data_IF_065840674088
#
_entry.id   IF_065840674088
#
_cell.length_a   1.000
_cell.length_b   1.000
_cell.length_c   1.000
_cell.angle_alpha   90.00
_cell.angle_beta   90.00
_cell.angle_gamma   90.00
#
_symmetry.space_group_name_H-M   'P 1'
#
loop_
_entity.id
_entity.type
_entity.pdbx_description
1 polymer ?
#
# COMPACT_ATOMS: atom_id res chain seq x y z
N UNK A 1 -5.12 -1.31 -22.47
CA UNK A 1 -3.69 -1.02 -22.32
C UNK A 1 -3.74 -1.04 -21.25
N UNK A 2 -2.54 -2.20 -20.99
CA UNK A 2 -1.53 -2.73 -19.07
C UNK A 2 -1.75 -1.36 -18.62
N UNK A 3 -2.21 -1.29 -17.46
CA UNK A 3 -1.56 -0.08 -16.44
C UNK A 3 -0.11 -0.68 -15.93
N UNK A 4 0.90 0.31 -16.13
CA UNK A 4 2.12 -0.26 -15.05
C UNK A 4 2.00 0.82 -13.84
N UNK A 5 2.32 -0.20 -13.02
CA UNK A 5 2.75 -0.27 -11.39
C UNK A 5 3.72 0.43 -11.33
N UNK A 6 4.32 1.67 -11.43
CA UNK A 6 5.80 2.08 -11.06
C UNK A 6 6.45 2.33 -9.99
N UNK A 7 7.28 2.11 -9.52
CA UNK A 7 7.29 1.90 -7.90
C UNK A 7 7.57 3.47 -7.45
N UNK A 8 7.61 4.66 -8.47
CA UNK A 8 7.24 6.67 -8.27
C UNK A 8 6.03 6.65 -7.98
N UNK A 9 4.99 5.85 -8.68
CA UNK A 9 3.79 6.38 -8.60
C UNK A 9 3.20 5.44 -7.44
N UNK A 10 3.49 4.09 -7.28
CA UNK A 10 2.87 3.71 -5.98
C UNK A 10 3.27 4.41 -4.70
N UNK A 11 4.63 5.01 -4.44
CA UNK A 11 5.12 5.94 -3.40
C UNK A 11 4.51 7.38 -3.48
N UNK A 12 3.61 7.80 -4.07
CA UNK A 12 3.27 9.02 -4.64
C UNK A 12 1.93 8.86 -3.94
N UNK A 13 1.36 7.23 -4.10
CA UNK A 13 0.12 7.14 -3.58
C UNK A 13 -0.23 6.60 -2.27
N UNK A 14 0.87 6.51 -1.72
CA UNK A 14 1.36 6.02 -0.46
C UNK A 14 0.57 7.50 0.46
N UNK A 15 1.41 8.75 0.45
CA UNK A 15 0.93 9.88 0.74
C UNK A 15 0.16 10.30 0.43
N UNK A 16 -0.53 9.75 -0.86
CA UNK A 16 -1.96 10.67 -1.02
C UNK A 16 -3.25 10.10 -0.39
N UNK A 17 -2.84 8.42 -0.40
CA UNK A 17 -4.04 7.72 0.54
C UNK A 17 -4.32 7.83 2.07
N UNK A 18 -2.76 8.63 2.03
CA UNK A 18 -2.64 8.32 3.83
C UNK A 18 -3.20 10.32 4.25
N UNK A 19 -3.22 11.07 2.92
CA UNK A 19 -3.45 12.28 3.02
C UNK A 19 -5.20 12.36 3.17
N UNK A 20 -5.69 11.41 2.31
CA UNK A 20 -6.99 11.25 2.14
C UNK A 20 -7.80 10.63 3.19
N UNK A 21 -6.94 9.55 4.27
CA UNK A 21 -7.23 8.95 5.23
C UNK A 21 -7.61 10.07 6.44
N UNK A 22 -6.04 10.92 6.36
CA UNK A 22 -6.58 12.46 7.28
C UNK A 22 -7.72 13.03 7.57
N UNK A 23 -7.91 13.44 6.24
CA UNK A 23 -9.07 14.71 5.88
C UNK A 23 -10.38 13.78 6.42
N UNK A 24 -10.54 12.50 6.03
CA UNK A 24 -11.91 11.77 6.05
C UNK A 24 -12.13 11.56 7.69
N UNK A 25 -10.84 11.36 8.30
CA UNK A 25 -11.00 11.22 10.14
C UNK A 25 -11.26 12.21 10.58
N UNK A 26 -10.89 13.31 9.95
CA UNK A 26 -11.08 15.20 10.75
C UNK A 26 -12.39 15.23 10.84
N UNK A 27 -13.61 14.69 9.86
CA UNK A 27 -14.50 15.04 9.71
C UNK A 27 -15.38 14.66 11.36
N UNK A 28 -15.17 13.40 11.73
CA UNK A 28 -15.24 12.94 12.71
C UNK A 28 -16.91 12.36 13.04
N UNK A 29 -17.50 11.93 11.58
CA UNK A 29 -18.42 11.31 11.22
C UNK A 29 -18.20 9.96 11.35
N UNK A 30 -18.97 8.50 12.03
CA UNK A 30 -18.75 7.71 11.84
C UNK A 30 -18.44 6.73 10.38
N UNK A 31 -19.36 7.07 9.69
CA UNK A 31 -19.14 6.65 8.24
C UNK A 31 -18.19 6.99 7.34
N UNK A 32 -17.26 8.42 7.52
CA UNK A 32 -15.68 9.01 7.06
C UNK A 32 -14.88 7.95 7.84
N UNK A 33 -14.86 7.95 8.95
CA UNK A 33 -14.10 7.12 9.76
C UNK A 33 -13.79 5.54 8.98
N UNK A 34 -14.94 5.18 8.77
CA UNK A 34 -14.36 3.45 8.00
C UNK A 34 -14.02 4.01 6.55
N UNK A 35 -14.52 4.68 5.99
CA UNK A 35 -13.78 5.56 4.43
C UNK A 35 -12.24 5.58 4.72
N UNK A 36 -11.90 6.40 5.82
CA UNK A 36 -10.47 6.65 6.22
C UNK A 36 -9.70 5.32 6.79
N UNK A 37 -10.30 4.08 7.62
CA UNK A 37 -9.54 3.32 7.63
C UNK A 37 -9.46 2.47 6.38
N UNK A 38 -10.34 2.49 5.63
CA UNK A 38 -10.08 1.92 4.09
C UNK A 38 -9.16 2.37 3.23
N UNK A 39 -8.86 3.79 3.09
CA UNK A 39 -7.80 4.65 2.55
C UNK A 39 -6.63 4.30 3.14
N UNK A 40 -6.57 4.42 4.49
CA UNK A 40 -5.33 3.98 4.86
C UNK A 40 -4.83 2.52 4.76
N UNK A 41 -5.73 1.39 4.62
CA UNK A 41 -5.77 0.31 4.07
C UNK A 41 -4.73 -0.18 2.76
N UNK A 42 -5.49 1.06 1.96
CA UNK A 42 -4.69 1.02 0.44
C UNK A 42 -3.59 1.58 0.53
N UNK A 43 -2.87 2.53 1.34
CA UNK A 43 -2.32 3.66 1.29
C UNK A 43 -0.63 2.54 1.73
N UNK A 44 -1.69 1.29 3.05
CA UNK A 44 -0.18 0.72 3.45
C UNK A 44 -0.19 -0.92 2.27
N UNK A 45 -1.21 -1.28 1.36
CA UNK A 45 -0.90 -2.06 0.22
C UNK A 45 0.04 -1.25 -0.95
N UNK A 46 -0.64 -0.05 -1.18
CA UNK A 46 0.72 0.74 -2.00
C UNK A 46 2.03 0.76 -1.66
N UNK A 47 2.19 0.97 -0.40
CA UNK A 47 3.74 0.70 0.50
C UNK A 47 4.11 -0.45 0.14
N UNK A 48 3.63 -1.76 0.70
CA UNK A 48 3.98 -2.94 0.35
C UNK A 48 4.41 -3.17 -0.94
N UNK A 49 3.77 -2.92 -2.12
CA UNK A 49 3.90 -3.24 -3.12
C UNK A 49 5.38 -2.47 -3.82
N UNK A 50 5.55 -0.75 -3.82
CA UNK A 50 6.84 0.06 -3.68
C UNK A 50 7.77 -1.32 -2.98
N UNK A 51 7.61 -1.48 -1.99
CA UNK A 51 9.19 -2.50 -1.18
C UNK A 51 8.95 -4.02 -2.07
N UNK A 52 8.03 -3.88 -2.40
CA UNK A 52 8.21 -5.43 -3.31
C UNK A 52 9.31 -4.64 -4.73
N UNK A 53 8.87 -3.92 -5.57
CA UNK A 53 9.43 -3.52 -6.43
C UNK A 53 11.13 -3.28 -6.10
N UNK A 54 11.26 -2.57 -4.61
CA UNK A 54 12.68 -2.07 -4.14
C UNK A 54 13.29 -3.54 -3.75
N UNK A 55 12.71 -4.56 -3.36
CA UNK A 55 13.27 -6.00 -2.84
C UNK A 55 13.76 -6.25 -4.22
N UNK A 56 13.23 -6.58 -5.45
CA UNK A 56 13.30 -7.29 -6.92
C UNK A 56 14.28 -5.88 -7.86
N UNK A 57 14.64 -5.13 -7.37
CA UNK A 57 15.31 -4.02 -8.26
C UNK A 57 14.95 -3.85 -9.85
N UNK A 58 13.39 -3.49 -9.26
CA UNK A 58 12.41 -3.47 -10.29
C UNK A 58 11.93 -1.72 -10.55
N UNK A 59 11.65 -1.17 -11.61
CA UNK A 59 10.49 0.10 -11.84
C UNK A 59 9.29 -0.17 -11.38
N UNK A 60 9.18 -0.97 -12.09
CA UNK A 60 7.71 -1.72 -12.05
C UNK A 60 7.01 -2.80 -11.40
N UNK A 61 6.05 -2.57 -10.83
CA UNK A 61 4.78 -3.93 -9.79
C UNK A 61 5.01 -4.93 -11.05
N UNK A 62 5.74 -6.60 -11.14
CA UNK A 62 5.15 -7.58 -11.62
C UNK A 62 3.63 -7.72 -11.61
N UNK A 63 2.75 -8.60 -12.55
CA UNK A 63 1.32 -8.81 -12.38
C UNK A 63 1.08 -9.51 -11.42
N UNK A 64 2.26 -10.77 -10.65
CA UNK A 64 1.71 -11.47 -9.82
C UNK A 64 1.32 -11.04 -8.39
N UNK A 65 2.01 -9.39 -8.18
CA UNK A 65 1.76 -8.64 -7.20
C UNK A 65 0.20 -8.12 -7.00
N UNK A 66 -0.05 -8.04 -8.09
CA UNK A 66 -1.34 -7.28 -8.91
C UNK A 66 -2.78 -7.58 -7.65
N UNK A 67 -2.72 -7.62 -6.41
CA UNK A 67 -3.98 -8.43 -5.77
C UNK A 67 -3.77 -7.40 -4.18
N UNK A 68 -4.65 -7.78 -3.45
CA UNK A 68 -5.14 -6.84 -2.38
C UNK A 68 -4.52 -7.70 -0.99
N UNK A 69 -4.38 -8.93 -1.08
CA UNK A 69 -3.78 -9.50 0.15
C UNK A 69 -2.59 -8.62 0.86
N UNK A 70 -2.89 -8.09 1.63
CA UNK A 70 -1.65 -7.63 2.33
C UNK A 70 -0.61 -8.58 3.17
N UNK A 71 -1.20 -10.10 3.34
CA UNK A 71 -0.11 -10.36 4.26
C UNK A 71 0.25 -11.02 3.12
N UNK A 72 0.08 -11.51 2.13
CA UNK A 72 0.67 -12.04 0.86
C UNK A 72 1.86 -11.41 0.56
N UNK A 73 1.38 -9.70 0.60
CA UNK A 73 1.92 -8.80 0.00
C UNK A 73 3.52 -8.34 0.98
N UNK A 74 3.30 -8.67 1.90
CA UNK A 74 4.28 -8.47 3.13
C UNK A 74 5.49 -9.26 3.25
N UNK A 75 5.15 -10.98 3.22
CA UNK A 75 5.52 -11.84 2.89
C UNK A 75 7.22 -11.79 1.48
N UNK A 76 6.52 -10.87 0.63
CA UNK A 76 7.03 -10.96 -0.64
C UNK A 76 8.27 -9.38 -0.47
N UNK A 77 8.42 -8.83 0.48
CA UNK A 77 9.00 -7.74 0.86
C UNK A 77 10.17 -8.41 1.68
N UNK A 78 11.48 -7.44 1.80
CA UNK A 78 13.14 -7.62 2.26
C UNK A 78 12.50 -7.31 3.60
N UNK A 79 11.42 -6.27 4.02
CA UNK A 79 11.34 -6.40 6.02
C UNK A 79 10.20 -7.59 6.31
N UNK A 80 9.75 -8.69 5.79
CA UNK A 80 9.02 -9.96 5.74
C UNK A 80 9.58 -10.47 7.28
N UNK A 81 10.99 -9.96 7.69
CA UNK A 81 10.87 -10.75 8.90
C UNK A 81 10.72 -9.63 10.37
N UNK A 82 10.56 -8.45 10.26
CA UNK A 82 10.20 -7.37 10.73
C UNK A 82 8.74 -7.39 11.21
N UNK A 83 8.24 -7.43 9.82
CA UNK A 83 6.35 -7.52 9.95
C UNK A 83 6.08 -8.61 10.58
N UNK A 84 6.75 -10.34 10.41
CA UNK A 84 6.28 -10.99 11.11
C UNK A 84 6.96 -11.00 12.76
N UNK A 85 8.10 -10.40 13.47
CA UNK A 85 7.79 -10.51 14.82
C UNK A 85 7.69 -9.36 15.33
N UNK A 86 6.01 -8.50 14.92
CA UNK A 86 5.81 -7.13 15.28
C UNK A 86 4.18 -7.85 15.08
N UNK A 87 3.61 -8.98 14.21
CA UNK A 87 2.87 -10.05 13.87
C UNK A 87 2.64 -10.93 15.09
#
# INVERSE_FOLDING_TARGET
MAQTLKQTALRQLVDTRFADASALLNTGTPARRNAAMYMAGYGVECALKALICLTRDQDHLEPQFFHHDLWRLAECTSRWPVFRAAG
#
